data_IF_222370942588
#
_entry.id   IF_222370942588
#
_cell.length_a   1.000
_cell.length_b   1.000
_cell.length_c   1.000
_cell.angle_alpha   90.00
_cell.angle_beta   90.00
_cell.angle_gamma   90.00
#
_symmetry.space_group_name_H-M   'P 1'
#
loop_
_entity.id
_entity.type
_entity.pdbx_description
1 polymer ?
#
# COMPACT_ATOMS: atom_id res chain seq x y z
N UNK A 1 22.51 32.29 14.00
CA UNK A 1 22.87 30.49 14.81
C UNK A 1 22.01 29.94 13.72
N UNK A 2 23.20 29.62 13.26
CA UNK A 2 22.66 28.79 11.58
C UNK A 2 22.93 26.70 12.29
N UNK A 3 21.78 26.48 12.15
CA UNK A 3 21.72 24.95 12.56
C UNK A 3 22.24 24.18 11.14
N UNK A 4 23.78 23.81 12.15
CA UNK A 4 24.52 22.81 11.25
C UNK A 4 24.54 21.58 10.32
N UNK A 5 23.38 21.40 9.51
CA UNK A 5 23.03 20.51 8.90
C UNK A 5 22.06 19.48 9.61
N UNK A 6 20.84 19.22 9.31
CA UNK A 6 19.58 18.29 10.00
C UNK A 6 19.74 17.05 8.73
N UNK A 7 20.40 16.33 9.30
CA UNK A 7 20.38 14.93 8.24
C UNK A 7 19.22 13.87 8.38
N UNK A 8 17.76 13.84 7.20
CA UNK A 8 16.38 13.26 7.30
C UNK A 8 17.04 11.97 6.43
N UNK A 9 16.92 10.93 6.89
CA UNK A 9 17.05 9.83 6.93
C UNK A 9 15.90 9.51 5.71
N UNK A 10 15.85 9.77 4.81
CA UNK A 10 14.58 9.68 4.15
C UNK A 10 14.43 8.40 3.34
N UNK A 11 13.31 7.56 3.39
CA UNK A 11 13.25 6.02 2.83
C UNK A 11 12.99 6.56 1.59
N UNK A 12 14.15 5.72 0.59
CA UNK A 12 13.97 6.20 -0.49
C UNK A 12 14.12 4.59 -1.20
N UNK A 13 13.75 4.08 -0.65
CA UNK A 13 12.96 2.69 -1.10
C UNK A 13 11.42 2.88 -1.77
N UNK A 14 11.18 2.55 -3.01
CA UNK A 14 9.59 2.45 -3.48
C UNK A 14 8.78 0.97 -3.33
N UNK A 15 8.36 0.63 -2.41
CA UNK A 15 8.11 -0.85 -2.44
C UNK A 15 6.63 -1.06 -3.67
N UNK A 16 6.88 -1.76 -4.53
CA UNK A 16 6.02 -2.27 -5.68
C UNK A 16 4.65 -3.07 -5.01
N UNK A 17 3.23 -3.25 -5.08
CA UNK A 17 2.61 -3.94 -5.26
C UNK A 17 1.72 -4.21 -6.71
N UNK A 18 2.16 -5.45 -7.47
CA UNK A 18 1.65 -5.77 -8.40
C UNK A 18 0.20 -5.94 -8.27
N UNK A 19 -0.48 -5.70 -9.20
CA UNK A 19 -1.43 -6.16 -9.15
C UNK A 19 -2.09 -6.91 -10.79
N UNK A 20 -3.20 -7.82 -10.42
CA UNK A 20 -4.01 -8.26 -9.50
C UNK A 20 -3.07 -9.56 -8.67
N UNK A 21 -3.31 -9.64 -7.30
CA UNK A 21 -3.00 -10.15 -6.59
C UNK A 21 -3.56 -11.28 -6.76
N UNK A 22 -3.56 -12.92 -5.94
CA UNK A 22 -4.46 -13.78 -5.37
C UNK A 22 -5.63 -13.20 -4.98
N UNK A 23 -6.54 -14.40 -5.58
CA UNK A 23 -7.87 -13.82 -5.41
C UNK A 23 -8.31 -14.63 -4.37
N UNK A 24 -7.98 -15.70 -3.98
CA UNK A 24 -8.29 -16.74 -2.91
C UNK A 24 -7.62 -17.15 -1.93
N UNK A 25 -6.79 -17.32 -0.71
CA UNK A 25 -6.41 -18.02 -0.06
C UNK A 25 -6.25 -19.28 -0.24
N UNK A 26 -5.08 -20.31 -0.76
CA UNK A 26 -4.71 -21.50 -0.74
C UNK A 26 -3.78 -22.10 0.37
N UNK A 27 -4.04 -23.75 0.31
CA UNK A 27 -3.22 -23.88 1.61
C UNK A 27 -1.81 -24.21 1.18
N UNK A 28 -1.21 -23.88 -0.24
CA UNK A 28 -0.06 -23.84 -0.71
C UNK A 28 0.68 -22.91 -0.81
N UNK A 29 -0.24 -21.61 -0.19
CA UNK A 29 0.78 -20.07 -0.47
C UNK A 29 1.35 -20.24 0.55
N UNK A 30 2.30 -19.35 0.29
CA UNK A 30 3.55 -18.57 0.84
C UNK A 30 2.90 -17.43 2.07
N UNK A 31 3.19 -17.05 3.10
CA UNK A 31 2.53 -15.61 3.74
C UNK A 31 2.99 -14.02 3.08
N UNK A 32 4.02 -14.27 1.86
CA UNK A 32 3.85 -13.02 1.37
C UNK A 32 2.89 -13.44 0.32
N UNK A 33 2.61 -14.44 -0.09
CA UNK A 33 1.65 -14.47 -1.21
C UNK A 33 -0.13 -14.45 -0.59
N UNK A 34 0.08 -14.74 0.66
CA UNK A 34 -1.46 -14.17 1.14
C UNK A 34 -1.63 -12.60 1.39
N UNK A 35 -0.11 -12.25 1.79
CA UNK A 35 -0.15 -10.62 2.45
C UNK A 35 -0.44 -9.84 0.95
N UNK A 36 -0.01 -10.50 -0.42
CA UNK A 36 -0.22 -10.18 -1.69
C UNK A 36 -1.38 -10.03 -1.88
N UNK A 37 -2.87 -11.03 -1.91
CA UNK A 37 -3.64 -10.97 -2.11
C UNK A 37 -4.68 -10.36 -0.73
N UNK A 38 -4.32 -10.21 0.33
CA UNK A 38 -4.98 -9.28 1.23
C UNK A 38 -4.91 -7.93 0.47
N UNK A 39 -3.96 -7.12 0.82
CA UNK A 39 -3.12 -6.05 0.10
C UNK A 39 -4.09 -5.68 -1.22
N UNK A 40 -4.25 -6.82 -2.28
CA UNK A 40 -4.45 -6.20 -3.61
C UNK A 40 -5.76 -6.27 -3.61
N UNK A 41 -6.34 -6.90 -2.56
CA UNK A 41 -8.14 -6.66 -2.00
C UNK A 41 -8.24 -5.59 -1.26
N UNK A 42 -7.72 -5.10 -0.82
CA UNK A 42 -7.80 -3.74 0.10
C UNK A 42 -7.75 -2.40 -0.89
N UNK A 43 -6.75 -2.67 -2.42
CA UNK A 43 -6.55 -1.78 -3.07
C UNK A 43 -8.40 -1.91 -4.20
N UNK A 44 -8.37 -2.64 -4.23
CA UNK A 44 -9.51 -2.74 -5.68
C UNK A 44 -10.93 -2.99 -4.53
N UNK A 45 -10.94 -2.92 -3.31
CA UNK A 45 -12.19 -2.67 -2.34
C UNK A 45 -12.47 -1.16 -2.21
N UNK A 46 -11.52 -0.74 -2.47
CA UNK A 46 -11.34 0.98 -2.03
C UNK A 46 -11.63 1.79 -3.52
N UNK A 47 -11.47 0.96 -4.25
CA UNK A 47 -11.35 1.78 -6.07
C UNK A 47 -13.07 1.00 -6.48
N UNK A 48 -13.53 0.76 -6.41
CA UNK A 48 -15.47 0.32 -6.01
C UNK A 48 -16.03 1.55 -5.83
N UNK A 49 -17.00 2.23 -7.05
CA UNK A 49 -17.85 3.90 -6.95
C UNK A 49 -19.04 3.04 -5.59
N UNK A 50 -18.42 4.50 -4.80
CA UNK A 50 -19.84 4.37 -4.10
C UNK A 50 -19.30 5.55 -2.85
N UNK A 51 -20.23 6.46 -2.36
CA UNK A 51 -19.94 7.64 -1.02
C UNK A 51 -18.87 7.31 -0.08
N UNK A 52 -19.05 6.34 0.59
CA UNK A 52 -18.56 5.88 1.80
C UNK A 52 -17.25 5.43 1.01
N UNK A 53 -16.70 4.96 0.33
CA UNK A 53 -15.71 4.38 -0.20
C UNK A 53 -14.42 5.64 -0.39
N UNK A 54 -15.03 6.61 -0.64
CA UNK A 54 -13.69 7.88 -0.94
C UNK A 54 -13.02 8.28 0.36
N UNK A 55 -13.49 7.34 1.38
CA UNK A 55 -12.99 8.41 3.29
C UNK A 55 -11.80 7.01 3.58
N UNK A 56 -12.25 5.86 2.59
CA UNK A 56 -11.35 4.77 3.06
C UNK A 56 -10.37 5.20 2.09
N UNK A 57 -10.44 5.45 0.89
CA UNK A 57 -9.28 5.39 -0.37
C UNK A 57 -8.32 6.38 -0.06
N UNK A 58 -8.90 7.49 0.75
CA UNK A 58 -8.16 8.76 0.93
C UNK A 58 -6.91 8.50 2.02
N UNK A 59 -7.48 7.53 3.43
CA UNK A 59 -6.56 7.08 4.16
C UNK A 59 -5.72 5.86 3.76
N UNK A 60 -6.26 5.02 2.78
CA UNK A 60 -5.35 4.00 2.31
C UNK A 60 -3.93 4.89 1.35
N UNK A 61 -4.67 6.20 0.52
CA UNK A 61 -3.63 6.73 -0.65
C UNK A 61 -2.70 7.62 0.98
N UNK A 62 -3.26 7.81 1.96
CA UNK A 62 -2.37 8.51 2.68
C UNK A 62 -1.04 7.46 3.48
N UNK A 63 -1.26 6.55 3.35
CA UNK A 63 -0.64 5.40 4.06
C UNK A 63 0.47 4.75 2.77
N UNK A 64 -0.12 5.04 1.88
CA UNK A 64 0.81 4.27 0.70
C UNK A 64 1.69 5.63 0.73
N UNK A 65 1.71 6.93 0.51
CA UNK A 65 2.09 7.97 0.36
C UNK A 65 3.44 7.71 1.58
N UNK A 66 2.64 7.29 2.82
CA UNK A 66 3.91 7.60 4.06
C UNK A 66 4.89 6.19 3.96
N UNK A 67 4.35 5.26 3.59
CA UNK A 67 5.53 4.24 3.33
C UNK A 67 6.07 3.68 2.22
N UNK A 68 5.81 4.76 1.20
CA UNK A 68 6.43 5.03 -0.23
C UNK A 68 5.99 3.71 -0.82
N UNK A 69 4.45 3.58 -0.32
CA UNK A 69 4.06 1.87 -1.70
C UNK A 69 3.64 2.58 -2.50
N UNK A 70 3.74 1.52 -3.57
CA UNK A 70 2.72 2.11 -4.97
C UNK A 70 2.01 0.62 -5.31
N UNK A 71 0.68 0.69 -5.31
CA UNK A 71 0.20 -0.65 -6.38
C UNK A 71 0.65 0.15 -8.24
N UNK A 72 0.82 -1.15 -8.55
CA UNK A 72 1.15 -1.05 -9.90
C UNK A 72 0.15 -2.11 -11.24
#
# INVERSE_FOLDING_TARGET
MGAAIEYQKVMTEIVYINLPGPIEPDPGMSGGELLHGFLAELYTSTNLDGAANNENKNFINLLCTKWNIRFR
#
